data_IF_762031563721
#
_entry.id   IF_762031563721
#
_cell.length_a   1.000
_cell.length_b   1.000
_cell.length_c   1.000
_cell.angle_alpha   90.00
_cell.angle_beta   90.00
_cell.angle_gamma   90.00
#
_symmetry.space_group_name_H-M   'P 1'
#
loop_
_entity.id
_entity.type
_entity.pdbx_description
1 polymer ?
#
# COMPACT_ATOMS: atom_id res chain seq x y z
N UNK A 1 55.57 -4.46 3.44
CA UNK A 1 54.12 -4.67 3.33
C UNK A 1 53.74 -3.59 3.85
N UNK A 2 54.09 -2.66 5.17
CA UNK A 2 52.98 -2.12 5.89
C UNK A 2 51.83 -0.50 4.88
N UNK A 3 52.41 -0.43 4.04
CA UNK A 3 51.71 0.38 3.06
C UNK A 3 50.76 -0.48 2.38
N UNK A 4 50.84 -1.63 1.86
CA UNK A 4 49.37 -1.92 0.97
C UNK A 4 48.61 -2.54 2.45
N UNK A 5 49.34 -2.55 3.40
CA UNK A 5 48.05 -3.12 4.78
C UNK A 5 47.16 -2.01 4.91
N UNK A 6 48.07 -1.00 4.64
CA UNK A 6 46.99 0.69 5.04
C UNK A 6 46.02 1.03 3.92
N UNK A 7 46.26 0.27 2.88
CA UNK A 7 45.40 0.61 1.48
C UNK A 7 44.04 -0.46 1.71
N UNK A 8 44.52 -1.59 2.23
CA UNK A 8 43.43 -2.55 2.03
C UNK A 8 42.36 -2.00 3.59
N UNK A 9 43.05 -1.90 4.32
CA UNK A 9 42.48 -1.43 5.76
C UNK A 9 41.05 0.18 5.46
N UNK A 10 41.76 0.86 4.64
CA UNK A 10 41.10 1.86 4.11
C UNK A 10 39.98 1.43 3.28
N UNK A 11 40.27 0.54 2.06
CA UNK A 11 39.07 -0.29 0.93
C UNK A 11 38.03 -0.97 1.56
N UNK A 12 38.99 -1.47 3.24
CA UNK A 12 37.30 -2.57 3.53
C UNK A 12 36.62 -1.28 4.39
N UNK A 13 37.60 0.20 4.60
CA UNK A 13 36.03 0.95 5.43
C UNK A 13 35.56 1.95 4.67
N UNK A 14 36.11 1.64 3.35
CA UNK A 14 35.09 2.58 2.37
C UNK A 14 34.20 1.57 1.94
N UNK A 15 34.31 0.54 1.85
CA UNK A 15 33.28 -0.49 1.08
C UNK A 15 32.15 -1.17 2.53
N UNK A 16 32.72 -0.70 3.90
CA UNK A 16 31.61 -0.98 4.39
C UNK A 16 30.58 -0.25 4.80
N UNK A 17 31.39 1.15 4.94
CA UNK A 17 30.54 2.62 4.92
C UNK A 17 29.27 2.34 3.68
N UNK A 18 29.59 1.91 2.37
CA UNK A 18 28.92 1.68 0.83
C UNK A 18 27.79 0.77 1.62
N UNK A 19 28.08 -0.30 2.56
CA UNK A 19 27.30 -1.40 2.64
C UNK A 19 25.95 -0.95 3.47
N UNK A 20 26.86 -0.02 4.73
CA UNK A 20 25.75 0.22 5.74
C UNK A 20 24.73 1.67 5.26
N UNK A 21 25.65 2.43 4.49
CA UNK A 21 24.38 3.44 3.48
C UNK A 21 23.70 2.74 2.70
N UNK A 22 24.13 1.60 1.82
CA UNK A 22 23.27 0.94 0.87
C UNK A 22 22.12 0.05 2.07
N UNK A 23 22.38 -0.49 3.00
CA UNK A 23 21.48 -1.13 4.02
C UNK A 23 20.53 -0.33 4.76
N UNK A 24 21.00 0.79 5.10
CA UNK A 24 20.06 1.76 5.78
C UNK A 24 18.94 2.83 4.85
N UNK A 25 19.83 2.78 3.61
CA UNK A 25 18.79 3.73 2.36
C UNK A 25 17.39 2.49 2.31
N UNK A 26 18.37 1.40 2.11
CA UNK A 26 16.76 0.25 2.18
C UNK A 26 15.78 -0.05 2.94
N UNK A 27 16.47 0.47 4.39
CA UNK A 27 15.32 -0.26 5.26
C UNK A 27 14.30 1.03 5.74
N UNK A 28 14.61 2.64 5.04
CA UNK A 28 13.27 3.23 4.61
C UNK A 28 12.08 2.81 3.35
N UNK A 29 12.70 1.67 2.61
CA UNK A 29 11.50 1.33 1.69
C UNK A 29 10.79 0.61 2.30
N UNK A 30 10.52 0.41 3.56
CA UNK A 30 8.88 -0.35 3.76
C UNK A 30 7.87 0.43 3.56
N UNK A 31 6.58 0.08 2.52
CA UNK A 31 6.01 0.12 1.84
C UNK A 31 4.56 0.64 3.08
N UNK A 32 4.34 2.00 3.35
CA UNK A 32 3.10 2.04 4.34
C UNK A 32 1.79 1.11 4.01
N UNK A 33 2.02 0.06 5.65
CA UNK A 33 0.67 -0.57 5.00
C UNK A 33 -0.26 -0.21 5.26
N UNK A 34 -1.40 -0.08 4.30
CA UNK A 34 -2.85 0.36 4.63
C UNK A 34 -3.66 -0.69 5.05
N UNK A 35 -3.51 -0.50 6.45
CA UNK A 35 -4.49 -0.88 7.40
C UNK A 35 -6.27 -1.23 6.87
N UNK A 36 -6.64 -0.37 6.52
CA UNK A 36 -7.75 0.12 5.80
C UNK A 36 -8.31 -1.49 4.96
N UNK A 37 -7.62 -1.53 4.49
CA UNK A 37 -7.45 -2.93 3.29
C UNK A 37 -7.75 -4.15 3.73
N UNK A 38 -7.47 -4.06 5.33
CA UNK A 38 -7.40 -5.14 5.90
C UNK A 38 -8.67 -5.68 6.15
N UNK A 39 -9.69 -6.86 5.39
CA UNK A 39 -10.62 -7.50 6.20
C UNK A 39 -11.08 -7.64 7.21
N UNK A 40 -12.52 -7.70 7.81
CA UNK A 40 -12.57 -7.60 9.14
C UNK A 40 -12.96 -9.08 9.18
N UNK A 41 -12.81 -9.67 10.33
CA UNK A 41 -12.19 -11.49 10.62
C UNK A 41 -13.85 -12.00 10.66
N UNK A 42 -14.51 -11.31 10.94
CA UNK A 42 -15.88 -11.53 11.03
C UNK A 42 -17.11 -11.69 9.82
N UNK A 43 -16.03 -11.07 9.06
CA UNK A 43 -16.87 -11.76 7.44
C UNK A 43 -16.37 -12.71 6.57
N UNK A 44 -14.82 -13.22 7.34
CA UNK A 44 -14.00 -14.37 6.41
C UNK A 44 -14.61 -16.03 7.53
N UNK A 45 -15.33 -16.03 8.37
CA UNK A 45 -16.32 -16.85 9.37
C UNK A 45 -17.28 -17.22 8.63
N UNK A 46 -17.41 -16.74 7.27
CA UNK A 46 -18.94 -17.52 6.70
C UNK A 46 -18.42 -18.91 5.81
N UNK A 47 -18.79 -20.04 6.88
CA UNK A 47 -18.60 -21.12 5.97
C UNK A 47 -19.38 -21.11 4.91
N UNK A 48 -19.28 -21.91 4.17
CA UNK A 48 -20.04 -22.50 2.52
C UNK A 48 -21.14 -22.79 3.11
N UNK A 49 -22.14 -22.47 3.75
CA UNK A 49 -23.57 -22.47 3.85
C UNK A 49 -24.03 -22.48 2.28
N UNK A 50 -24.50 -23.67 1.32
CA UNK A 50 -24.92 -24.10 0.40
C UNK A 50 -26.35 -23.40 0.18
N UNK A 51 -26.12 -22.51 -0.70
CA UNK A 51 -27.38 -21.80 -1.41
C UNK A 51 -27.55 -20.26 -2.14
N UNK A 52 -26.03 -19.97 -2.23
CA UNK A 52 -26.77 -18.62 -2.92
C UNK A 52 -26.24 -18.48 -4.52
N UNK A 53 -26.89 -18.68 -5.21
CA UNK A 53 -26.89 -18.51 -6.95
C UNK A 53 -27.50 -16.89 -7.24
N UNK A 54 -26.02 -15.92 -6.99
CA UNK A 54 -25.96 -14.73 -7.55
C UNK A 54 -24.71 -14.64 -8.75
N UNK A 55 -25.10 -14.84 -10.37
CA UNK A 55 -24.29 -15.05 -11.04
C UNK A 55 -23.28 -13.84 -11.29
N UNK A 56 -22.19 -14.04 -10.95
CA UNK A 56 -20.81 -13.61 -11.32
C UNK A 56 -19.97 -14.24 -11.92
N UNK A 57 -19.15 -14.26 -12.96
CA UNK A 57 -18.08 -15.08 -13.20
C UNK A 57 -16.58 -15.14 -12.87
N UNK A 58 -16.74 -15.42 -11.88
CA UNK A 58 -15.42 -15.31 -10.95
C UNK A 58 -14.79 -16.60 -11.83
N UNK A 59 -14.60 -16.29 -12.20
CA UNK A 59 -13.17 -17.72 -13.15
C UNK A 59 -11.90 -16.87 -12.33
N UNK A 60 -11.61 -17.27 -11.18
CA UNK A 60 -10.30 -17.23 -10.63
C UNK A 60 -10.06 -19.18 -9.92
N UNK A 61 -8.91 -19.52 -11.26
CA UNK A 61 -8.30 -20.88 -10.30
C UNK A 61 -7.24 -20.60 -9.91
N UNK A 62 -7.66 -20.98 -8.34
CA UNK A 62 -6.50 -21.47 -7.28
C UNK A 62 -5.28 -20.20 -7.00
N UNK A 63 -4.78 -20.31 -5.98
CA UNK A 63 -4.39 -21.22 -5.16
C UNK A 63 -4.69 -20.86 -3.51
N UNK A 64 -4.81 -21.92 -2.77
CA UNK A 64 -4.30 -22.52 -1.51
C UNK A 64 -3.30 -21.64 -0.64
N UNK A 65 -3.89 -20.95 0.22
CA UNK A 65 -2.72 -20.28 1.55
C UNK A 65 -2.71 -18.77 1.07
N UNK A 66 -3.11 -18.06 0.10
CA UNK A 66 -3.39 -16.48 0.07
C UNK A 66 -3.72 -16.17 0.98
N UNK A 67 -3.52 -14.89 1.25
CA UNK A 67 -4.00 -13.67 2.09
C UNK A 67 -5.30 -13.17 1.66
N UNK A 68 -6.35 -13.72 2.30
CA UNK A 68 -7.89 -13.23 2.03
C UNK A 68 -8.10 -12.09 2.91
N UNK A 69 -6.98 -11.48 3.84
CA UNK A 69 -7.40 -10.79 5.14
C UNK A 69 -7.05 -9.35 4.42
N UNK A 70 -6.44 -9.37 3.40
CA UNK A 70 -6.42 -7.99 2.32
C UNK A 70 -7.21 -7.65 0.92
N UNK A 71 -7.35 -6.32 1.12
CA UNK A 71 -8.58 -6.28 -0.11
C UNK A 71 -7.01 -5.45 -1.18
N UNK A 72 -7.48 -6.14 -2.55
CA UNK A 72 -6.36 -5.88 -3.84
C UNK A 72 -7.47 -4.33 -4.23
N UNK A 73 -6.68 -3.08 -3.78
CA UNK A 73 -7.28 -1.95 -3.59
C UNK A 73 -6.72 -1.42 -5.20
N UNK A 74 -5.38 -1.98 -5.94
CA UNK A 74 -5.02 -2.25 -7.24
C UNK A 74 -5.91 -2.68 -8.54
N UNK A 75 -6.06 -4.11 -8.62
CA UNK A 75 -6.87 -4.49 -9.27
C UNK A 75 -7.98 -3.89 -9.19
N UNK A 76 -9.15 -3.59 -8.04
CA UNK A 76 -10.64 -3.19 -8.37
C UNK A 76 -10.38 -1.67 -9.01
N UNK A 77 -9.38 -0.65 -8.73
CA UNK A 77 -9.64 0.53 -8.88
C UNK A 77 -9.15 0.03 -10.52
N UNK A 78 -8.07 -0.52 -11.17
CA UNK A 78 -7.99 -1.11 -12.83
C UNK A 78 -8.93 -1.57 -13.44
N UNK A 79 -10.08 -2.41 -12.94
CA UNK A 79 -11.37 -2.98 -13.48
C UNK A 79 -12.34 -1.53 -13.67
N UNK A 80 -12.26 -0.45 -13.44
CA UNK A 80 -13.25 0.88 -13.47
C UNK A 80 -12.10 1.84 -14.06
N UNK A 81 -10.60 1.46 -14.35
CA UNK A 81 -9.76 3.24 -15.16
C UNK A 81 -10.67 3.38 -16.21
N UNK A 82 -10.02 4.02 -16.65
CA UNK A 82 -10.27 5.44 -17.76
C UNK A 82 -9.44 4.34 -19.04
N UNK A 83 -10.18 4.64 -20.31
CA UNK A 83 -10.13 3.81 -21.71
C UNK A 83 -8.74 4.42 -22.42
N UNK A 84 -8.16 4.26 -23.15
CA UNK A 84 -7.24 5.15 -24.00
C UNK A 84 -7.94 6.18 -24.89
N UNK A 85 -7.80 7.46 -24.41
CA UNK A 85 -8.29 8.57 -25.40
C UNK A 85 -9.50 8.93 -24.63
N UNK A 86 -10.47 8.18 -23.36
CA UNK A 86 -11.21 8.52 -22.67
C UNK A 86 -11.34 10.02 -21.82
N UNK A 87 -12.19 10.99 -21.65
CA UNK A 87 -11.77 12.04 -21.27
C UNK A 87 -12.07 11.96 -19.73
N UNK A 88 -11.05 12.31 -18.73
CA UNK A 88 -11.08 11.94 -17.20
C UNK A 88 -12.06 12.27 -16.61
N UNK A 89 -13.09 13.21 -17.09
CA UNK A 89 -14.18 14.15 -16.41
C UNK A 89 -15.32 13.54 -16.58
N UNK A 90 -15.36 12.81 -17.30
CA UNK A 90 -16.76 12.67 -18.29
C UNK A 90 -17.85 11.51 -16.76
N UNK A 91 -17.20 10.78 -16.78
CA UNK A 91 -17.86 10.15 -15.70
C UNK A 91 -18.05 10.33 -13.99
N UNK A 92 -17.06 11.24 -13.66
CA UNK A 92 -17.34 11.65 -12.22
C UNK A 92 -17.52 13.18 -12.16
N UNK A 93 -17.15 13.93 -13.01
CA UNK A 93 -17.07 15.18 -12.81
C UNK A 93 -15.86 16.09 -11.83
N UNK A 94 -15.13 15.01 -12.01
CA UNK A 94 -13.44 15.77 -11.26
C UNK A 94 -12.36 14.48 -11.85
N UNK A 95 -11.08 14.45 -12.43
CA UNK A 95 -10.34 14.08 -12.99
C UNK A 95 -10.10 12.65 -12.47
N UNK A 96 -10.54 11.66 -13.02
CA UNK A 96 -10.73 10.28 -12.53
C UNK A 96 -8.92 9.91 -12.88
N UNK A 97 -8.17 10.14 -13.84
CA UNK A 97 -7.02 9.67 -14.14
C UNK A 97 -6.03 10.49 -12.54
N UNK A 98 -6.30 11.37 -12.42
CA UNK A 98 -5.13 11.84 -11.18
C UNK A 98 -6.10 11.02 -9.54
N UNK A 99 -7.44 10.88 -9.67
CA UNK A 99 -7.85 9.68 -8.52
C UNK A 99 -6.95 8.53 -8.32
N UNK A 100 -7.46 8.00 -9.56
CA UNK A 100 -6.92 6.72 -9.71
C UNK A 100 -5.00 6.20 -9.46
N UNK A 101 -4.30 7.10 -9.57
CA UNK A 101 -3.26 7.24 -8.84
C UNK A 101 -2.58 7.53 -7.66
N UNK A 102 -3.81 7.91 -6.37
CA UNK A 102 -3.25 8.06 -5.76
C UNK A 102 -3.88 6.80 -4.66
N UNK A 103 -3.40 6.19 -3.32
CA UNK A 103 -3.71 5.43 -2.83
C UNK A 103 -4.10 5.65 -1.27
N UNK A 104 -5.42 4.96 -1.29
CA UNK A 104 -6.71 4.66 -0.58
C UNK A 104 -6.35 5.71 0.85
N UNK A 105 -5.16 5.17 1.65
CA UNK A 105 -4.47 5.57 3.10
C UNK A 105 -3.52 6.81 2.90
N UNK A 106 -3.60 8.02 1.29
CA UNK A 106 -2.46 8.88 1.25
C UNK A 106 -2.12 9.94 2.21
N UNK A 107 -1.54 10.15 2.32
CA UNK A 107 -1.38 10.96 3.86
C UNK A 107 -1.66 12.61 3.28
N UNK A 108 -2.84 12.92 4.18
CA UNK A 108 -2.92 14.45 4.33
C UNK A 108 -2.44 15.59 4.89
N UNK A 109 -2.13 16.51 4.70
CA UNK A 109 -2.04 17.63 5.88
C UNK A 109 -2.84 18.32 6.84
N UNK A 110 -2.63 18.29 7.93
CA UNK A 110 -3.77 18.67 9.04
C UNK A 110 -3.61 19.95 8.67
N UNK A 111 -4.84 20.73 7.77
CA UNK A 111 -5.51 21.91 8.25
C UNK A 111 -6.19 22.24 9.29
N UNK A 112 -6.83 22.01 9.90
CA UNK A 112 -7.71 22.00 11.41
C UNK A 112 -6.41 23.27 12.24
N UNK A 113 -7.52 23.74 12.84
CA UNK A 113 -7.26 25.13 13.92
C UNK A 113 -6.48 24.35 14.98
N UNK A 114 -4.80 25.00 15.25
CA UNK A 114 -4.32 24.08 16.55
C UNK A 114 -4.85 23.61 17.42
N UNK A 115 -6.32 24.68 18.12
CA UNK A 115 -7.10 24.63 19.26
C UNK A 115 -7.79 23.03 19.26
N UNK A 116 -8.06 22.67 18.20
CA UNK A 116 -8.84 21.45 17.44
C UNK A 116 -7.98 20.70 17.80
N UNK A 117 -6.85 20.16 18.00
CA UNK A 117 -6.28 19.32 18.66
C UNK A 117 -6.40 19.03 20.04
N UNK A 118 -6.65 19.93 20.63
CA UNK A 118 -6.80 19.91 21.95
C UNK A 118 -8.31 19.45 22.24
N UNK A 119 -9.61 19.24 21.53
CA UNK A 119 -10.56 18.98 21.97
C UNK A 119 -10.82 17.61 22.21
N UNK A 120 -11.27 16.84 23.38
CA UNK A 120 -11.66 15.81 23.91
C UNK A 120 -12.87 15.89 23.62
N UNK A 121 -13.16 14.10 23.25
CA UNK A 121 -14.32 13.71 22.98
C UNK A 121 -14.66 12.46 23.85
N UNK A 122 -16.22 12.53 23.94
CA UNK A 122 -16.71 11.16 24.42
C UNK A 122 -16.35 9.70 23.55
N UNK A 123 -16.10 8.99 24.90
CA UNK A 123 -15.87 7.44 24.05
C UNK A 123 -17.26 6.52 24.71
N UNK A 124 -18.52 7.55 24.99
CA UNK A 124 -19.68 6.27 25.17
C UNK A 124 -20.34 5.86 24.27
#
# INVERSE_FOLDING_TARGET
MRRNVKMLLLFSITWMFVIVYYLQSSRDDKPEENRALRLKDGLVAVEPSEGFQDTSPATSSQPVGIAWNYFDERGYVAGGGLRLGEDPYNRNKFNQAASDRLASNRDIPDTRNPVCRKKTYRED
#
